data_IF_658764904302
#
_entry.id   IF_658764904302
#
_cell.length_a   1.000
_cell.length_b   1.000
_cell.length_c   1.000
_cell.angle_alpha   90.00
_cell.angle_beta   90.00
_cell.angle_gamma   90.00
#
_symmetry.space_group_name_H-M   'P 1'
#
loop_
_entity.id
_entity.type
_entity.pdbx_description
1 polymer ?
#
# COMPACT_ATOMS: atom_id res chain seq x y z
N UNK A 1 2.69 7.96 23.78
CA UNK A 1 1.89 7.36 25.02
C UNK A 1 1.78 8.09 25.86
N UNK A 2 0.22 7.44 26.03
CA UNK A 2 -0.28 8.56 27.74
C UNK A 2 0.45 8.28 28.54
N UNK A 3 1.04 9.30 29.27
CA UNK A 3 1.57 8.97 30.22
C UNK A 3 0.10 9.96 31.63
N UNK A 4 -1.50 10.39 30.92
CA UNK A 4 -2.25 9.93 31.76
C UNK A 4 -2.59 8.81 32.53
N UNK A 5 -2.83 7.77 31.56
CA UNK A 5 -3.47 6.66 32.13
C UNK A 5 -2.71 5.54 32.70
N UNK A 6 -1.13 5.87 32.39
CA UNK A 6 0.07 5.10 33.58
C UNK A 6 0.20 5.67 34.70
N UNK A 7 0.20 7.19 34.52
CA UNK A 7 0.47 8.03 35.86
C UNK A 7 -0.87 7.69 36.38
N UNK A 8 -2.52 7.69 35.96
CA UNK A 8 -3.37 7.65 36.99
C UNK A 8 -3.24 6.01 37.71
N UNK A 9 -2.95 4.92 37.08
CA UNK A 9 -2.43 3.61 37.19
C UNK A 9 -1.55 3.95 38.41
N UNK A 10 -0.41 4.32 38.27
CA UNK A 10 0.69 4.37 38.95
C UNK A 10 0.36 4.94 40.39
N UNK A 11 -0.46 6.51 40.60
CA UNK A 11 -1.66 6.85 41.30
C UNK A 11 -2.14 6.41 42.39
N UNK A 12 -2.87 5.60 41.90
CA UNK A 12 -4.39 4.66 42.26
C UNK A 12 -3.19 3.18 43.14
N UNK A 13 -1.96 2.41 42.48
CA UNK A 13 -1.30 1.51 43.42
C UNK A 13 -0.64 2.14 44.52
N UNK A 14 0.09 3.09 44.31
CA UNK A 14 0.24 3.62 45.78
C UNK A 14 -0.21 4.21 46.52
N UNK A 15 -1.50 4.14 46.20
CA UNK A 15 -2.57 5.03 47.02
C UNK A 15 -2.92 3.49 47.92
N UNK A 16 -3.10 2.66 47.30
CA UNK A 16 -3.20 1.14 48.09
C UNK A 16 -2.17 0.57 48.62
N UNK A 17 -1.45 0.41 48.07
CA UNK A 17 0.22 -0.02 49.01
C UNK A 17 -0.12 1.13 49.97
N UNK A 18 0.24 2.49 49.82
CA UNK A 18 -0.06 3.68 51.36
C UNK A 18 -0.85 2.93 52.62
N UNK A 19 -2.57 2.61 52.11
CA UNK A 19 -3.68 2.10 52.86
C UNK A 19 -2.93 0.84 53.35
N UNK A 20 -2.72 -0.17 52.70
CA UNK A 20 -2.18 -1.18 52.96
C UNK A 20 -1.12 -1.31 54.64
N UNK A 21 -0.19 0.08 54.36
CA UNK A 21 0.92 -0.36 55.33
C UNK A 21 0.46 0.59 56.68
N UNK A 22 -1.18 1.49 56.37
CA UNK A 22 -1.08 2.15 57.71
C UNK A 22 -2.77 1.58 58.08
N UNK A 23 -3.32 0.65 57.58
CA UNK A 23 -4.73 0.03 57.75
C UNK A 23 -4.52 -1.36 58.11
N UNK A 24 -4.99 -1.98 58.99
CA UNK A 24 -4.87 -3.32 59.79
C UNK A 24 -6.13 -4.15 58.70
N UNK A 25 -5.60 -5.44 58.17
CA UNK A 25 -6.87 -5.91 57.86
C UNK A 25 -8.06 -6.23 57.80
N UNK A 26 -8.64 -6.00 58.70
CA UNK A 26 -9.93 -5.54 59.51
C UNK A 26 -10.69 -3.86 59.14
N UNK A 27 -9.56 -3.01 58.64
CA UNK A 27 -9.49 -2.10 58.18
C UNK A 27 -9.86 -1.64 56.43
N UNK A 28 -8.76 -2.54 56.27
CA UNK A 28 -9.10 -2.69 54.68
C UNK A 28 -9.98 -3.36 54.21
N UNK A 29 -10.42 -4.25 55.36
CA UNK A 29 -12.13 -4.98 54.40
C UNK A 29 -13.54 -4.19 54.91
N UNK A 30 -13.13 -3.50 55.82
CA UNK A 30 -14.31 -2.02 55.48
C UNK A 30 -14.45 -1.44 54.46
N UNK A 31 -12.67 -0.89 54.19
CA UNK A 31 -12.66 0.03 52.97
C UNK A 31 -13.19 -0.25 51.42
N UNK A 32 -12.72 -1.60 51.60
CA UNK A 32 -13.19 -2.43 50.28
C UNK A 32 -14.69 -2.28 50.04
N UNK A 33 -15.40 -2.73 51.20
CA UNK A 33 -16.79 -3.52 51.21
C UNK A 33 -17.44 -1.61 51.08
N UNK A 34 -17.33 -0.41 51.38
CA UNK A 34 -17.36 0.79 51.44
C UNK A 34 -17.55 1.08 49.87
N UNK A 35 -16.54 0.45 49.57
CA UNK A 35 -15.76 0.77 47.73
C UNK A 35 -16.99 0.19 47.20
N UNK A 36 -17.38 -0.90 47.32
CA UNK A 36 -18.24 -1.73 46.26
C UNK A 36 -19.65 -1.34 46.59
N UNK A 37 -19.70 -0.86 47.89
CA UNK A 37 -21.84 -0.16 48.09
C UNK A 37 -21.70 1.21 47.39
N UNK A 38 -20.89 1.79 47.13
CA UNK A 38 -20.72 3.03 46.03
C UNK A 38 -20.46 2.94 44.94
N UNK A 39 -19.52 1.75 44.78
CA UNK A 39 -19.85 1.59 43.24
C UNK A 39 -21.38 0.78 42.70
N UNK A 40 -21.47 0.38 43.55
CA UNK A 40 -23.00 -0.62 43.53
C UNK A 40 -24.79 0.71 42.91
N UNK A 41 -24.22 1.44 44.22
CA UNK A 41 -25.54 3.05 43.97
C UNK A 41 -24.95 3.76 42.54
N UNK A 42 -24.30 3.41 41.92
CA UNK A 42 -23.92 4.90 41.00
C UNK A 42 -25.25 4.56 39.97
N UNK A 43 -25.92 5.31 39.39
CA UNK A 43 -26.55 5.39 38.69
C UNK A 43 -26.30 4.78 37.43
N UNK A 44 -27.36 3.30 36.91
CA UNK A 44 -27.17 3.24 35.39
C UNK A 44 -27.61 4.21 34.50
N UNK A 45 -26.57 4.40 33.99
CA UNK A 45 -26.89 5.40 32.82
C UNK A 45 -27.64 4.48 31.76
N UNK A 46 -28.20 4.90 30.97
CA UNK A 46 -29.53 4.37 29.92
C UNK A 46 -28.26 4.04 28.94
N UNK A 47 -28.24 2.68 28.58
CA UNK A 47 -27.28 2.34 27.57
C UNK A 47 -27.92 3.27 26.28
N UNK A 48 -27.65 3.90 25.14
CA UNK A 48 -27.60 4.17 24.02
C UNK A 48 -28.33 3.30 23.23
N UNK A 49 -29.51 3.56 22.45
CA UNK A 49 -30.04 2.17 21.90
C UNK A 49 -28.95 1.64 20.73
N UNK A 50 -28.39 0.16 21.34
CA UNK A 50 -27.50 -0.40 20.38
C UNK A 50 -28.90 -0.42 18.59
N UNK A 51 -28.10 0.83 17.63
CA UNK A 51 -28.81 0.12 16.55
C UNK A 51 -28.32 -1.37 16.34
N UNK A 52 -28.77 -2.19 15.76
CA UNK A 52 -28.46 -3.96 15.55
C UNK A 52 -27.80 -3.43 14.14
N UNK A 53 -26.13 -3.68 14.42
CA UNK A 53 -25.50 -3.98 14.02
C UNK A 53 -25.49 -5.34 13.53
N UNK A 54 -25.28 -5.42 12.26
CA UNK A 54 -25.90 -6.91 11.23
C UNK A 54 -24.44 -7.79 12.76
N UNK A 55 -25.03 -9.43 12.68
CA UNK A 55 -23.63 -9.63 12.94
C UNK A 55 -22.68 -9.65 11.92
N UNK A 56 -21.40 -10.17 12.68
CA UNK A 56 -20.37 -9.88 11.56
C UNK A 56 -20.40 -11.05 10.85
N UNK A 57 -20.75 -10.85 9.49
CA UNK A 57 -20.53 -11.35 8.31
C UNK A 57 -19.22 -12.67 8.40
N UNK A 58 -19.31 -13.49 8.34
CA UNK A 58 -18.56 -14.83 8.66
C UNK A 58 -16.95 -14.24 8.02
N UNK A 59 -15.80 -13.93 8.69
CA UNK A 59 -14.44 -13.53 8.85
C UNK A 59 -13.99 -13.58 7.38
N UNK A 60 -14.55 -12.20 6.16
CA UNK A 60 -13.61 -12.54 5.40
C UNK A 60 -12.07 -11.91 5.36
N UNK A 61 -11.12 -12.62 4.81
CA UNK A 61 -9.77 -12.35 5.07
C UNK A 61 -9.61 -11.95 3.71
N UNK A 62 -8.38 -10.23 4.11
CA UNK A 62 -7.53 -9.67 3.16
C UNK A 62 -6.52 -10.37 2.74
N UNK A 63 -5.70 -10.32 1.90
CA UNK A 63 -4.47 -10.55 1.19
C UNK A 63 -3.94 -9.50 0.52
N UNK A 64 -3.01 -8.76 1.29
CA UNK A 64 -2.04 -8.03 0.19
C UNK A 64 -1.29 -8.82 -0.75
N UNK A 65 -1.50 -9.00 -1.89
CA UNK A 65 -0.51 -8.98 -2.87
C UNK A 65 0.58 -8.29 -3.35
N UNK A 66 1.79 -8.42 -3.35
CA UNK A 66 2.69 -7.96 -3.77
C UNK A 66 3.51 -8.41 -4.82
N UNK A 67 4.21 -7.60 -5.72
CA UNK A 67 4.63 -8.16 -6.98
C UNK A 67 6.25 -7.63 -6.81
N UNK A 68 7.04 -8.18 -6.98
CA UNK A 68 8.58 -7.74 -6.89
C UNK A 68 8.90 -8.57 -8.84
N UNK A 69 8.85 -8.01 -9.33
CA UNK A 69 9.78 -8.51 -10.74
C UNK A 69 9.11 -9.73 -11.09
N UNK A 70 9.18 -11.16 -10.80
CA UNK A 70 8.80 -12.57 -11.78
C UNK A 70 8.27 -13.07 -10.43
N UNK A 71 7.90 -12.22 -8.97
CA UNK A 71 7.38 -13.02 -7.95
C UNK A 71 5.96 -12.17 -7.93
N UNK A 72 5.06 -12.96 -7.79
CA UNK A 72 3.89 -12.83 -6.95
C UNK A 72 3.46 -13.25 -5.84
N UNK A 73 3.68 -12.58 -4.49
CA UNK A 73 3.28 -13.10 -3.37
C UNK A 73 1.95 -12.16 -2.33
N UNK A 74 1.18 -13.40 -1.37
CA UNK A 74 0.28 -12.75 -0.75
C UNK A 74 0.76 -12.72 0.99
N UNK A 75 0.21 -12.17 1.57
CA UNK A 75 0.19 -12.16 2.86
C UNK A 75 -1.48 -11.29 3.86
N UNK A 76 -2.21 -12.27 4.31
CA UNK A 76 -2.96 -12.18 5.45
C UNK A 76 -3.01 -11.24 5.91
N UNK A 77 -3.18 -9.73 5.75
CA UNK A 77 -3.05 -8.46 6.72
C UNK A 77 -4.24 -8.80 7.44
N UNK A 78 -5.31 -9.56 8.00
CA UNK A 78 -6.35 -9.44 8.45
C UNK A 78 -5.85 -10.25 9.95
N UNK A 79 -4.49 -11.12 9.78
CA UNK A 79 -4.33 -11.64 10.87
C UNK A 79 -2.45 -11.13 11.06
N UNK A 80 -2.34 -9.71 10.46
CA UNK A 80 -1.29 -9.20 10.68
C UNK A 80 -0.21 -8.92 12.31
N UNK A 81 -1.20 -9.25 13.22
CA UNK A 81 -0.95 -9.14 14.53
C UNK A 81 -0.46 -10.60 15.00
N UNK A 82 -0.74 -11.55 14.19
CA UNK A 82 -0.27 -13.15 14.38
C UNK A 82 1.07 -13.07 13.79
N UNK A 83 1.60 -12.41 13.22
CA UNK A 83 3.39 -12.77 12.23
C UNK A 83 2.73 -13.84 11.02
N UNK A 84 2.19 -13.05 10.30
CA UNK A 84 1.75 -13.87 8.87
C UNK A 84 2.98 -14.65 7.89
N UNK A 85 3.15 -15.53 7.19
CA UNK A 85 3.93 -15.26 6.32
C UNK A 85 3.64 -14.88 5.10
N UNK A 86 4.48 -13.90 4.25
CA UNK A 86 4.43 -14.41 2.89
C UNK A 86 4.37 -15.84 2.06
N UNK A 87 3.37 -15.67 1.27
CA UNK A 87 2.66 -17.14 0.61
C UNK A 87 3.24 -16.92 -0.80
N UNK A 88 3.89 -17.58 -1.42
CA UNK A 88 4.07 -17.13 -2.98
C UNK A 88 2.96 -18.06 -3.77
N UNK A 89 2.34 -16.87 -4.74
CA UNK A 89 1.59 -17.05 -5.23
C UNK A 89 1.67 -17.52 -6.87
N UNK A 90 3.07 -16.75 -7.50
CA UNK A 90 3.49 -17.28 -8.50
C UNK A 90 5.04 -17.17 -9.09
N UNK A 91 5.88 -17.80 -9.23
CA UNK A 91 6.95 -17.48 -9.80
C UNK A 91 6.87 -17.67 -10.96
N UNK A 92 6.68 -16.10 -12.30
CA UNK A 92 6.76 -15.87 -13.34
C UNK A 92 8.53 -16.47 -13.72
N UNK A 93 9.37 -16.62 -13.70
CA UNK A 93 10.48 -16.72 -13.85
C UNK A 93 10.78 -18.54 -14.70
N UNK A 94 10.14 -19.26 -13.26
CA UNK A 94 10.07 -21.18 -13.46
C UNK A 94 8.94 -20.69 -15.02
N UNK A 95 8.32 -20.46 -15.12
CA UNK A 95 7.46 -20.66 -15.96
C UNK A 95 7.44 -19.86 -18.08
N UNK A 96 8.39 -20.31 -18.51
CA UNK A 96 9.00 -20.31 -19.35
C UNK A 96 8.11 -19.23 -20.82
N UNK A 97 7.55 -18.66 -20.32
CA UNK A 97 6.50 -18.05 -21.08
C UNK A 97 5.69 -16.83 -20.58
N UNK A 98 6.26 -16.15 -19.55
CA UNK A 98 5.67 -14.85 -19.18
C UNK A 98 6.68 -14.04 -18.51
N UNK A 99 7.28 -13.04 -19.71
CA UNK A 99 8.39 -11.88 -18.96
C UNK A 99 7.63 -11.16 -18.39
N UNK A 100 7.98 -10.53 -17.13
CA UNK A 100 7.36 -10.12 -15.97
C UNK A 100 6.39 -9.29 -16.09
N UNK A 101 5.01 -9.45 -16.18
CA UNK A 101 3.70 -8.47 -16.48
C UNK A 101 3.30 -7.82 -15.28
N UNK A 102 3.11 -6.38 -14.87
CA UNK A 102 2.42 -5.64 -13.76
C UNK A 102 1.25 -6.26 -13.86
N UNK A 103 0.80 -6.61 -12.38
CA UNK A 103 -0.66 -7.13 -11.98
C UNK A 103 -1.20 -5.97 -10.92
N UNK A 104 -2.78 -6.00 -11.30
CA UNK A 104 -3.06 -5.55 -10.81
C UNK A 104 -4.72 -5.88 -10.52
N UNK A 105 -5.65 -5.59 -9.92
CA UNK A 105 -6.98 -6.14 -8.87
C UNK A 105 -8.26 -5.51 -9.99
N UNK A 106 -9.12 -6.43 -10.49
CA UNK A 106 -9.97 -5.57 -11.11
C UNK A 106 -11.27 -6.39 -10.77
N UNK A 107 -12.14 -6.26 -9.53
CA UNK A 107 -12.87 -7.06 -9.21
C UNK A 107 -12.94 -8.65 -9.17
N UNK A 108 -13.34 -9.66 -9.82
CA UNK A 108 -13.15 -10.94 -8.99
C UNK A 108 -11.84 -11.35 -9.68
N UNK A 109 -11.53 -10.37 -10.72
CA UNK A 109 -9.75 -11.32 -11.54
C UNK A 109 -8.77 -10.48 -10.96
N UNK A 110 -7.20 -11.04 -10.93
CA UNK A 110 -6.40 -10.28 -11.21
C UNK A 110 -5.91 -10.03 -12.66
N UNK A 111 -5.25 -9.21 -13.13
CA UNK A 111 -5.29 -9.10 -14.33
C UNK A 111 -3.57 -8.60 -14.65
N UNK A 112 -3.36 -8.80 -15.31
CA UNK A 112 -1.76 -8.65 -16.38
C UNK A 112 -1.36 -7.65 -17.28
N UNK A 113 -0.45 -7.26 -17.05
CA UNK A 113 -0.27 -6.15 -18.49
C UNK A 113 1.14 -5.68 -18.70
N UNK A 114 1.39 -5.72 -19.99
CA UNK A 114 2.86 -5.44 -20.39
C UNK A 114 3.99 -5.81 -20.52
N UNK A 115 5.67 -5.91 -20.12
CA UNK A 115 6.43 -6.74 -20.70
C UNK A 115 7.52 -6.13 -19.31
N UNK A 116 8.47 -6.43 -18.72
CA UNK A 116 9.44 -6.10 -17.38
C UNK A 116 11.06 -5.88 -18.31
N UNK A 117 11.91 -4.74 -18.45
CA UNK A 117 13.31 -4.66 -19.56
C UNK A 117 13.86 -5.36 -17.82
N UNK A 118 14.51 -6.63 -18.43
CA UNK A 118 15.54 -6.96 -17.92
C UNK A 118 16.94 -7.05 -18.74
N UNK A 119 17.83 -6.09 -18.40
CA UNK A 119 18.86 -5.85 -18.66
C UNK A 119 19.32 -5.45 -20.10
N UNK A 120 20.31 -4.57 -20.31
CA UNK A 120 20.70 -4.44 -21.29
C UNK A 120 21.17 -4.90 -22.13
N UNK A 121 22.07 -6.44 -21.78
CA UNK A 121 22.51 -7.46 -22.77
C UNK A 121 21.53 -8.39 -23.31
N UNK A 122 20.39 -8.98 -22.98
CA UNK A 122 19.63 -10.28 -23.00
C UNK A 122 18.17 -9.81 -23.70
N UNK A 123 17.64 -8.71 -23.79
CA UNK A 123 17.05 -8.75 -25.36
C UNK A 123 17.77 -9.02 -26.45
N UNK A 124 17.04 -10.18 -26.89
CA UNK A 124 17.08 -10.10 -28.46
C UNK A 124 16.59 -9.06 -28.90
N UNK A 125 17.62 -8.41 -30.53
CA UNK A 125 16.88 -7.47 -31.08
C UNK A 125 15.92 -7.63 -31.72
N UNK A 126 15.07 -8.63 -31.51
CA UNK A 126 13.86 -9.05 -31.70
C UNK A 126 12.94 -9.50 -31.02
N UNK A 127 12.63 -9.19 -30.22
CA UNK A 127 11.45 -9.62 -28.72
C UNK A 127 10.55 -8.92 -29.99
N UNK A 128 9.50 -9.72 -30.17
CA UNK A 128 8.53 -8.74 -30.84
C UNK A 128 7.43 -8.30 -29.73
N UNK A 129 6.84 -7.13 -30.12
CA UNK A 129 6.19 -6.61 -29.10
C UNK A 129 4.91 -6.99 -28.23
N UNK A 130 4.76 -6.82 -26.96
CA UNK A 130 3.69 -8.06 -26.15
C UNK A 130 2.52 -6.98 -26.14
N UNK A 131 1.48 -7.30 -26.50
CA UNK A 131 0.31 -6.36 -26.03
C UNK A 131 -0.70 -6.97 -25.82
N UNK A 132 -0.88 -8.22 -25.14
CA UNK A 132 -1.66 -9.36 -24.76
C UNK A 132 -1.73 -9.01 -23.37
N UNK A 133 -2.92 -8.88 -22.64
CA UNK A 133 -3.53 -8.74 -21.70
C UNK A 133 -4.06 -10.34 -20.86
N UNK A 134 -2.94 -10.71 -19.77
CA UNK A 134 -3.81 -11.95 -19.38
C UNK A 134 -4.63 -11.66 -17.75
N UNK A 135 -5.84 -12.70 -17.61
CA UNK A 135 -5.93 -12.68 -16.26
C UNK A 135 -6.01 -14.11 -15.36
N UNK A 136 -6.25 -13.72 -14.43
CA UNK A 136 -6.09 -15.17 -13.52
C UNK A 136 -7.75 -15.02 -12.58
N UNK A 137 -8.77 -15.75 -12.82
CA UNK A 137 -9.97 -15.93 -11.86
C UNK A 137 -9.70 -16.43 -10.83
N UNK A 138 -9.28 -15.75 -8.94
CA UNK A 138 -9.02 -16.98 -8.57
C UNK A 138 -10.06 -17.65 -7.94
N UNK A 139 -11.00 -17.15 -8.00
CA UNK A 139 -12.61 -17.62 -7.62
C UNK A 139 -12.47 -19.09 -8.13
N UNK A 140 -12.21 -19.25 -9.22
CA UNK A 140 -12.52 -20.46 -10.58
C UNK A 140 -11.19 -21.03 -10.24
N UNK A 141 -10.39 -20.90 -10.08
CA UNK A 141 -9.13 -22.09 -9.77
C UNK A 141 -7.81 -21.69 -8.66
N UNK A 142 -7.98 -22.58 -8.33
CA UNK A 142 -6.90 -22.75 -6.82
C UNK A 142 -5.58 -22.68 -7.46
N UNK A 143 -4.89 -22.46 -8.78
CA UNK A 143 -4.24 -22.75 -9.47
C UNK A 143 -3.96 -21.53 -10.68
N UNK A 144 -2.70 -20.28 -10.21
CA UNK A 144 -2.42 -19.25 -10.45
C UNK A 144 -1.75 -19.38 -12.12
N UNK A 145 -2.81 -19.99 -12.96
CA UNK A 145 -2.33 -20.14 -14.22
C UNK A 145 -2.77 -19.00 -15.29
N UNK A 146 -1.93 -17.44 -15.77
CA UNK A 146 -2.61 -16.29 -16.27
C UNK A 146 -3.05 -17.16 -17.71
N UNK A 147 -4.36 -16.77 -18.01
CA UNK A 147 -5.16 -16.90 -19.81
C UNK A 147 -5.26 -15.79 -19.94
N UNK A 148 -5.01 -15.51 -21.98
CA UNK A 148 -5.78 -14.48 -22.44
C UNK A 148 -6.81 -13.91 -22.10
N UNK A 149 -7.16 -12.35 -21.50
CA UNK A 149 -8.16 -11.80 -20.71
C UNK A 149 -9.18 -12.44 -21.78
N UNK A 150 -10.37 -12.35 -21.45
CA UNK A 150 -12.00 -12.76 -21.89
C UNK A 150 -12.41 -10.97 -21.81
N UNK A 151 -11.95 -10.71 -20.99
CA UNK A 151 -12.80 -9.38 -20.48
C UNK A 151 -11.74 -8.16 -21.37
N UNK A 152 -10.62 -7.86 -21.24
CA UNK A 152 -9.62 -6.97 -21.53
C UNK A 152 -9.35 -7.09 -22.79
N UNK A 153 -9.43 -7.05 -23.80
CA UNK A 153 -8.81 -6.46 -25.37
C UNK A 153 -7.14 -6.89 -24.94
N UNK A 154 -6.89 -6.56 -26.51
CA UNK A 154 -5.25 -6.39 -26.23
C UNK A 154 -5.09 -5.19 -26.10
N UNK A 155 -4.24 -4.56 -25.30
CA UNK A 155 -3.54 -3.21 -25.64
C UNK A 155 -3.25 -2.59 -27.25
N UNK A 156 -3.50 -1.43 -27.58
CA UNK A 156 -3.01 -0.56 -28.57
C UNK A 156 -1.70 -0.43 -29.26
N UNK A 157 -0.83 -0.52 -28.09
CA UNK A 157 0.17 -0.19 -27.99
C UNK A 157 0.97 -1.10 -27.05
N UNK A 158 2.27 -1.61 -27.18
CA UNK A 158 3.10 -2.83 -26.02
C UNK A 158 3.27 -1.53 -25.08
N UNK A 159 3.49 -2.33 -24.06
CA UNK A 159 3.57 -1.13 -22.63
C UNK A 159 4.93 -2.28 -22.08
N UNK A 160 5.97 -1.77 -22.09
CA UNK A 160 7.63 -1.90 -21.76
C UNK A 160 7.65 -1.35 -19.88
N UNK A 161 7.74 -2.19 -19.18
CA UNK A 161 7.99 -1.40 -17.66
C UNK A 161 6.01 -0.64 -17.18
N UNK A 162 5.23 -0.97 -17.25
CA UNK A 162 4.11 -0.11 -17.22
C UNK A 162 4.14 0.30 -15.72
N UNK A 163 3.40 1.50 -15.40
CA UNK A 163 2.98 1.96 -14.51
C UNK A 163 1.50 1.26 -14.99
N UNK A 164 0.56 0.93 -13.49
CA UNK A 164 -0.90 0.91 -13.43
C UNK A 164 -1.10 1.65 -12.57
N UNK A 165 -2.53 2.59 -12.97
CA UNK A 165 -3.27 2.85 -11.80
C UNK A 165 -4.49 2.44 -11.77
N UNK A 166 -5.46 2.32 -10.93
CA UNK A 166 -6.72 2.24 -11.21
C UNK A 166 -7.33 3.14 -10.44
N UNK A 167 -7.98 3.92 -10.93
CA UNK A 167 -9.02 5.23 -10.52
C UNK A 167 -10.24 5.34 -11.04
N UNK A 168 -11.39 5.44 -9.87
CA UNK A 168 -12.82 5.32 -10.00
C UNK A 168 -12.95 4.56 -11.14
N UNK A 169 -12.71 2.97 -10.41
CA UNK A 169 -13.01 1.65 -11.97
C UNK A 169 -12.32 1.88 -13.03
N UNK A 170 -11.75 2.83 -13.59
CA UNK A 170 -11.09 2.70 -14.42
C UNK A 170 -9.86 2.21 -14.43
N UNK A 171 -8.89 1.49 -15.59
CA UNK A 171 -7.58 1.28 -15.33
C UNK A 171 -6.55 2.07 -16.26
N UNK A 172 -5.49 2.52 -15.79
CA UNK A 172 -4.46 3.46 -16.56
C UNK A 172 -3.29 3.31 -16.58
N UNK A 173 -2.79 2.76 -17.80
CA UNK A 173 -1.56 2.19 -17.89
C UNK A 173 -0.67 2.97 -18.84
N UNK A 174 0.49 3.40 -18.32
CA UNK A 174 1.17 4.22 -18.96
C UNK A 174 3.06 3.11 -19.15
N UNK A 175 3.54 3.18 -20.42
CA UNK A 175 4.71 2.69 -21.14
C UNK A 175 5.55 3.94 -20.41
N UNK A 176 6.44 3.07 -19.65
CA UNK A 176 7.80 3.79 -18.97
C UNK A 176 8.82 3.76 -20.46
N UNK A 177 8.55 2.08 -21.03
CA UNK A 177 9.44 2.00 -22.39
C UNK A 177 8.89 2.03 -23.83
N UNK A 178 9.54 2.87 -24.66
CA UNK A 178 9.04 3.27 -25.93
C UNK A 178 10.09 2.40 -27.07
N UNK A 179 8.70 2.04 -27.89
CA UNK A 179 9.04 1.03 -29.01
C UNK A 179 9.71 2.03 -30.07
N UNK A 180 10.72 1.77 -30.98
CA UNK A 180 10.69 3.14 -32.65
C UNK A 180 9.43 3.28 -33.02
N UNK A 181 8.33 2.96 -33.23
CA UNK A 181 7.12 3.03 -33.85
C UNK A 181 6.09 4.16 -33.19
N UNK A 182 6.03 5.07 -33.58
CA UNK A 182 4.85 5.77 -32.80
C UNK A 182 3.46 4.85 -32.39
N UNK A 183 3.70 4.31 -31.30
CA UNK A 183 2.60 3.11 -30.41
C UNK A 183 2.07 4.39 -29.44
N UNK A 184 1.03 4.01 -29.11
CA UNK A 184 0.15 4.20 -27.94
C UNK A 184 1.00 4.25 -26.29
N UNK A 185 1.20 5.24 -25.47
CA UNK A 185 2.17 5.42 -24.41
C UNK A 185 1.23 5.15 -23.40
N UNK A 186 -0.15 5.66 -23.66
CA UNK A 186 -0.73 6.01 -21.99
C UNK A 186 -2.37 5.54 -22.32
N UNK A 187 -2.82 4.60 -22.30
CA UNK A 187 -4.03 3.89 -22.47
C UNK A 187 -5.15 4.00 -21.28
N UNK A 188 -6.15 3.96 -21.32
CA UNK A 188 -7.38 3.60 -20.21
C UNK A 188 -8.42 2.54 -20.47
N UNK A 189 -8.15 1.52 -19.75
CA UNK A 189 -9.06 0.76 -20.02
C UNK A 189 -10.68 1.24 -19.18
N UNK A 190 -11.81 0.89 -19.87
CA UNK A 190 -12.96 1.74 -19.05
C UNK A 190 -14.11 0.98 -20.59
N UNK A 191 -14.96 0.48 -19.42
CA UNK A 191 -16.32 -0.44 -20.11
C UNK A 191 -15.66 -1.41 -21.39
N UNK A 192 -14.70 -2.30 -21.10
CA UNK A 192 -14.07 -3.36 -22.04
C UNK A 192 -13.13 -3.16 -22.94
N UNK A 193 -13.10 -1.48 -23.08
CA UNK A 193 -12.08 -1.57 -24.28
C UNK A 193 -10.82 -0.45 -23.67
N UNK A 194 -9.86 -0.51 -24.40
CA UNK A 194 -8.95 0.34 -24.42
C UNK A 194 -9.15 1.84 -25.29
N UNK A 195 -9.01 2.92 -24.70
CA UNK A 195 -8.67 4.26 -25.46
C UNK A 195 -7.15 4.68 -25.15
N UNK A 196 -6.88 4.97 -25.95
CA UNK A 196 -5.44 5.84 -25.92
C UNK A 196 -5.82 7.48 -25.41
N UNK A 197 -4.97 8.07 -24.65
CA UNK A 197 -5.28 9.55 -24.02
C UNK A 197 -3.75 9.82 -24.64
N UNK A 198 -3.98 11.20 -24.23
CA UNK A 198 -2.42 12.16 -24.72
C UNK A 198 -1.10 11.44 -24.26
N UNK A 199 -0.18 11.67 -25.16
CA UNK A 199 1.10 11.06 -24.60
C UNK A 199 1.39 11.97 -23.58
N UNK A 200 2.07 11.48 -22.39
CA UNK A 200 3.03 12.58 -21.19
C UNK A 200 4.37 14.02 -21.97
N UNK A 201 3.93 14.84 -21.10
CA UNK A 201 4.80 15.83 -21.96
C UNK A 201 6.58 15.83 -21.59
N UNK A 202 6.31 14.57 -20.91
CA UNK A 202 8.01 14.46 -20.72
C UNK A 202 8.30 13.31 -21.53
N UNK A 203 7.74 12.68 -22.32
CA UNK A 203 8.12 11.77 -23.58
C UNK A 203 8.56 12.90 -24.34
N UNK A 204 9.71 13.24 -24.73
CA UNK A 204 9.92 14.05 -26.17
C UNK A 204 9.29 13.18 -27.28
N UNK A 205 9.23 13.70 -28.81
CA UNK A 205 9.19 13.24 -30.04
C UNK A 205 10.50 12.39 -29.78
N UNK A 206 10.48 10.77 -30.25
CA UNK A 206 11.88 10.63 -30.42
C UNK A 206 12.74 10.94 -31.61
N UNK A 207 13.72 11.71 -31.46
CA UNK A 207 14.76 11.96 -32.64
C UNK A 207 15.56 10.73 -32.87
N UNK A 208 16.43 9.82 -31.95
CA UNK A 208 17.26 9.02 -32.03
C UNK A 208 17.50 7.75 -31.51
N UNK A 209 18.14 6.77 -31.44
CA UNK A 209 18.14 5.62 -30.86
C UNK A 209 18.74 5.91 -29.48
N UNK A 210 19.91 6.37 -29.15
CA UNK A 210 20.46 7.22 -28.11
C UNK A 210 19.43 7.83 -27.13
N UNK A 211 18.71 8.47 -27.62
CA UNK A 211 17.57 9.07 -26.73
C UNK A 211 16.62 8.39 -26.37
N UNK A 212 16.36 7.50 -26.99
CA UNK A 212 15.20 6.46 -26.28
C UNK A 212 15.72 5.92 -25.49
N UNK A 213 17.11 5.39 -25.46
CA UNK A 213 17.64 4.25 -24.06
C UNK A 213 17.74 4.87 -23.29
N UNK A 214 17.89 6.42 -22.58
CA UNK A 214 18.33 7.15 -21.68
C UNK A 214 16.86 7.86 -20.94
N UNK A 215 15.70 8.13 -21.78
CA UNK A 215 14.36 8.38 -21.15
C UNK A 215 13.90 7.18 -20.74
N UNK A 216 14.15 5.99 -21.25
CA UNK A 216 13.38 4.51 -21.13
C UNK A 216 14.28 4.21 -19.86
N UNK A 217 14.59 4.74 -18.94
CA UNK A 217 14.65 3.99 -17.87
C UNK A 217 14.37 4.32 -16.01
N UNK A 218 13.73 3.29 -15.66
CA UNK A 218 12.89 2.88 -14.59
C UNK A 218 13.93 4.05 -13.42
N UNK A 219 15.16 4.30 -13.31
CA UNK A 219 15.96 5.12 -12.82
C UNK A 219 15.58 6.51 -12.96
N UNK A 220 14.91 7.02 -13.43
CA UNK A 220 14.37 8.31 -13.31
C UNK A 220 12.78 8.45 -13.11
N UNK A 221 12.16 7.36 -12.99
CA UNK A 221 11.02 7.74 -11.89
C UNK A 221 11.25 7.39 -10.45
N UNK A 222 10.59 7.63 -9.73
CA UNK A 222 10.39 7.43 -8.52
C UNK A 222 8.72 7.22 -7.89
N UNK A 223 7.85 7.61 -8.49
CA UNK A 223 6.55 7.02 -7.77
C UNK A 223 5.36 7.33 -8.54
N UNK A 224 4.16 6.92 -8.66
CA UNK A 224 3.22 6.89 -9.32
C UNK A 224 2.07 7.12 -8.09
N UNK A 225 0.88 7.62 -8.24
CA UNK A 225 -0.44 7.62 -7.18
C UNK A 225 -1.61 8.56 -7.67
N UNK A 226 -2.41 8.46 -7.51
CA UNK A 226 -3.46 9.24 -7.36
C UNK A 226 -4.72 9.27 -6.63
N UNK A 227 -5.04 10.20 -6.99
CA UNK A 227 -6.25 11.11 -5.92
C UNK A 227 -7.27 11.64 -6.43
N UNK A 228 -8.76 11.63 -6.32
CA UNK A 228 -9.68 12.55 -7.24
C UNK A 228 -9.84 11.65 -8.20
N UNK A 229 -9.73 12.84 -9.06
CA UNK A 229 -9.47 12.63 -11.07
C UNK A 229 -8.03 12.80 -11.13
N UNK A 230 -7.00 12.92 -10.39
CA UNK A 230 -5.70 13.06 -10.54
C UNK A 230 -5.36 11.71 -10.62
N UNK A 231 -3.52 11.56 -11.68
CA UNK A 231 -2.63 10.26 -11.55
C UNK A 231 -1.41 11.90 -11.59
N UNK A 232 -0.15 11.17 -10.76
CA UNK A 232 0.14 12.01 -10.40
C UNK A 232 1.86 10.85 -10.42
N UNK A 233 2.47 11.69 -11.47
CA UNK A 233 4.17 10.58 -12.14
C UNK A 233 4.59 11.55 -11.89
N UNK A 234 5.98 11.09 -10.81
CA UNK A 234 6.86 12.00 -9.74
C UNK A 234 8.53 11.38 -10.89
N UNK A 235 9.32 12.11 -10.88
CA UNK A 235 10.51 11.82 -11.26
C UNK A 235 11.63 12.10 -10.66
N UNK A 236 12.87 11.48 -10.53
CA UNK A 236 14.32 11.71 -9.76
C UNK A 236 14.32 13.82 -9.84
N UNK A 237 14.72 13.89 -8.78
CA UNK A 237 15.01 15.65 -8.95
C UNK A 237 13.93 16.59 -8.37
N UNK A 238 12.52 15.69 -8.04
CA UNK A 238 11.22 16.96 -7.66
C UNK A 238 10.25 17.46 -8.54
N UNK A 239 10.77 16.86 -10.24
CA UNK A 239 9.74 16.87 -11.35
C UNK A 239 8.57 16.01 -11.37
N UNK A 240 7.44 16.87 -11.46
CA UNK A 240 6.06 15.89 -11.29
C UNK A 240 5.52 16.49 -12.14
N UNK A 241 4.38 15.20 -13.07
CA UNK A 241 3.38 16.10 -13.20
C UNK A 241 1.89 15.38 -13.46
N UNK A 242 0.83 15.69 -13.70
CA UNK A 242 -0.52 15.36 -13.05
C UNK A 242 -0.96 15.22 -14.11
N UNK A 243 -2.00 13.92 -15.11
CA UNK A 243 -2.95 13.70 -15.41
C UNK A 243 -4.01 13.89 -15.32
N UNK A 244 -4.99 14.83 -15.48
CA UNK A 244 -6.43 15.52 -15.01
C UNK A 244 -7.23 14.28 -16.01
N UNK A 245 -7.80 13.63 -15.23
CA UNK A 245 -8.68 12.20 -15.88
C UNK A 245 -10.27 13.10 -16.57
N UNK A 246 -10.70 14.09 -15.80
CA UNK A 246 -11.61 14.98 -16.20
C UNK A 246 -11.35 15.79 -17.42
N UNK A 247 -10.16 16.50 -17.87
CA UNK A 247 -9.59 17.72 -18.57
C UNK A 247 -9.23 16.98 -19.28
N UNK A 248 -8.49 15.49 -19.57
CA UNK A 248 -7.54 14.90 -20.22
C UNK A 248 -6.67 15.37 -20.68
N UNK A 249 -6.10 16.39 -19.77
CA UNK A 249 -4.80 17.03 -19.94
C UNK A 249 -3.24 16.81 -18.91
N UNK A 250 -2.55 17.55 -19.07
CA UNK A 250 -1.40 16.80 -18.11
C UNK A 250 -0.63 18.14 -17.66
N UNK A 251 -0.88 18.53 -16.41
CA UNK A 251 -0.16 19.81 -15.70
C UNK A 251 1.38 19.41 -15.31
N UNK A 252 2.13 20.18 -15.01
CA UNK A 252 3.68 20.58 -14.80
C UNK A 252 3.16 20.82 -13.07
N UNK A 253 3.47 19.96 -12.74
CA UNK A 253 3.34 20.40 -10.88
C UNK A 253 4.34 20.98 -10.30
N UNK A 254 5.42 21.33 -11.11
CA UNK A 254 6.44 22.12 -10.22
C UNK A 254 6.30 23.24 -9.94
N UNK A 255 4.86 23.86 -11.09
CA UNK A 255 4.48 25.88 -10.64
C UNK A 255 3.38 25.36 -9.74
N UNK A 256 2.85 24.35 -9.22
CA UNK A 256 1.66 23.84 -7.97
C UNK A 256 2.73 24.10 -6.83
N UNK A 257 3.91 22.89 -6.65
CA UNK A 257 4.57 23.35 -5.76
C UNK A 257 5.19 24.14 -4.92
N UNK A 258 5.61 25.38 -5.84
CA UNK A 258 6.37 26.65 -6.19
C UNK A 258 5.70 27.13 -4.65
N UNK A 259 6.67 27.14 -3.47
CA UNK A 259 6.39 27.93 -2.30
C UNK A 259 5.63 27.37 -1.69
N UNK A 260 5.09 25.96 -1.66
CA UNK A 260 3.99 25.44 -1.27
C UNK A 260 4.68 24.41 0.38
N UNK A 261 4.33 24.09 1.07
CA UNK A 261 4.97 22.96 2.34
C UNK A 261 4.68 21.45 1.37
N UNK A 262 4.26 21.31 0.35
CA UNK A 262 4.12 20.13 -0.13
C UNK A 262 5.46 19.44 -0.66
N UNK A 263 6.03 18.49 -0.05
CA UNK A 263 7.19 18.19 -0.52
C UNK A 263 6.84 17.53 -2.40
N UNK A 264 7.90 17.64 -2.58
CA UNK A 264 8.18 17.95 -4.70
C UNK A 264 7.80 16.39 -4.98
N UNK A 265 8.06 15.37 -3.91
CA UNK A 265 7.98 14.07 -4.57
C UNK A 265 7.23 13.41 -3.27
N UNK A 266 6.37 12.42 -3.64
CA UNK A 266 5.57 11.62 -2.66
C UNK A 266 5.66 10.43 -3.01
N UNK A 267 6.15 9.51 -2.13
CA UNK A 267 6.55 8.16 -2.72
C UNK A 267 5.28 7.23 -2.71
N UNK A 268 3.85 7.40 -1.73
CA UNK A 268 2.60 7.10 -1.83
C UNK A 268 1.68 7.60 -1.20
N UNK A 269 0.74 7.76 -1.87
CA UNK A 269 -0.63 8.54 -1.09
C UNK A 269 -1.86 7.58 -1.28
N UNK A 270 -2.79 8.08 -0.08
CA UNK A 270 -4.02 7.50 -0.48
C UNK A 270 -5.23 8.68 -0.18
N UNK A 271 -5.60 8.77 -0.47
CA UNK A 271 -7.46 9.93 -0.37
C UNK A 271 -8.30 9.48 1.13
N UNK A 272 -8.23 10.08 1.86
CA UNK A 272 -9.62 10.16 3.06
C UNK A 272 -9.92 11.09 3.44
N UNK A 273 -11.12 11.39 2.95
CA UNK A 273 -12.55 12.87 2.98
C UNK A 273 -11.85 13.94 2.78
N UNK A 274 -11.23 14.20 1.45
CA UNK A 274 -10.68 15.50 0.67
C UNK A 274 -8.78 15.75 1.91
N UNK A 275 -8.42 14.61 2.61
CA UNK A 275 -7.54 14.31 2.98
C UNK A 275 -6.55 14.03 1.91
N UNK A 276 -5.26 14.01 1.79
CA UNK A 276 -4.23 12.97 1.50
C UNK A 276 -3.46 12.75 2.15
N UNK A 277 -2.97 11.08 3.12
CA UNK A 277 -2.44 10.56 3.63
C UNK A 277 -0.87 9.90 2.21
N UNK A 278 0.30 10.52 2.87
CA UNK A 278 1.09 10.40 2.23
C UNK A 278 2.06 9.94 3.19
N UNK A 279 3.73 9.49 2.13
CA UNK A 279 5.31 9.33 2.68
C UNK A 279 5.79 10.36 2.01
N UNK A 280 6.18 11.22 2.19
CA UNK A 280 7.10 12.13 1.22
C UNK A 280 8.34 11.75 1.06
N UNK A 281 8.82 11.97 -0.19
CA UNK A 281 10.55 11.39 0.04
C UNK A 281 11.42 12.85 -0.09
N UNK A 282 12.39 12.63 0.78
CA UNK A 282 12.90 11.79 2.00
C UNK A 282 12.30 11.87 3.13
N UNK A 283 10.91 11.35 3.66
CA UNK A 283 10.88 11.34 5.17
C UNK A 283 10.63 9.98 5.86
N UNK A 284 10.38 10.23 7.04
CA UNK A 284 10.32 9.39 8.30
C UNK A 284 9.05 9.23 8.87
N UNK A 285 8.38 9.72 7.74
CA UNK A 285 7.01 10.06 8.53
C UNK A 285 5.66 9.61 7.58
N UNK A 286 4.66 9.52 7.83
CA UNK A 286 3.56 9.82 7.08
C UNK A 286 2.95 11.07 7.53
N UNK A 287 2.56 11.47 6.46
CA UNK A 287 1.88 13.14 6.54
C UNK A 287 0.51 13.39 5.95
N UNK A 288 -0.22 13.93 6.20
CA UNK A 288 -1.97 14.67 6.09
C UNK A 288 -1.48 16.07 5.25
N UNK A 289 -2.08 15.87 4.26
CA UNK A 289 -2.09 16.97 3.28
C UNK A 289 -3.75 17.38 3.25
N UNK A 290 -4.11 18.96 3.61
CA UNK A 290 -5.47 18.91 2.91
C UNK A 290 -5.68 18.83 1.48
N UNK A 291 -6.67 19.40 0.73
CA UNK A 291 -7.22 19.08 -0.66
C UNK A 291 -7.61 20.68 -0.47
N UNK A 292 -7.39 22.05 -1.45
CA UNK A 292 -7.95 23.16 -1.70
C UNK A 292 -9.12 23.32 -2.50
N UNK A 293 -9.70 24.14 -2.74
CA UNK A 293 -11.10 24.11 -3.46
C UNK A 293 -10.45 23.72 -5.27
N UNK A 294 -9.35 23.87 -5.82
CA UNK A 294 -9.36 22.97 -6.63
C UNK A 294 -8.37 21.77 -6.86
N UNK A 295 -8.37 21.60 -5.54
CA UNK A 295 -7.82 19.57 -5.64
C UNK A 295 -6.53 19.46 -4.83
N UNK A 296 -5.57 20.59 -5.09
CA UNK A 296 -4.29 20.77 -4.94
C UNK A 296 -4.11 20.50 -3.38
N UNK A 297 -2.89 19.43 -2.79
CA UNK A 297 -2.60 19.73 -1.63
C UNK A 297 -1.83 20.42 -0.67
N UNK A 298 -2.16 21.04 0.46
CA UNK A 298 -1.60 21.79 1.18
C UNK A 298 -1.22 21.07 2.74
N UNK A 299 0.21 20.69 3.40
CA UNK A 299 0.40 20.93 4.53
C UNK A 299 -0.36 20.57 5.65
N UNK A 300 -0.78 19.71 6.50
CA UNK A 300 -1.94 19.82 7.38
C UNK A 300 -1.44 18.86 8.95
N UNK A 301 -0.87 17.53 8.82
CA UNK A 301 -0.54 17.64 9.72
C UNK A 301 0.66 15.82 9.38
N UNK A 302 1.29 15.80 10.74
CA UNK A 302 2.23 14.80 10.73
C UNK A 302 1.00 13.70 11.93
N UNK A 303 1.31 11.93 11.12
CA UNK A 303 1.13 11.01 11.95
C UNK A 303 1.65 10.75 13.23
N UNK A 304 2.05 11.44 13.84
CA UNK A 304 3.31 10.99 14.72
C UNK A 304 2.45 9.71 15.72
N UNK A 305 1.22 8.68 15.27
CA UNK A 305 1.26 7.90 15.49
C UNK A 305 1.91 6.35 15.16
N UNK A 306 2.41 6.61 14.15
CA UNK A 306 3.46 6.15 13.21
C UNK A 306 5.23 5.96 13.58
N UNK A 307 5.14 6.94 14.63
CA UNK A 307 6.73 7.30 14.78
C UNK A 307 7.94 5.88 15.45
N UNK A 308 6.57 4.89 16.28
CA UNK A 308 7.18 3.56 16.39
C UNK A 308 7.34 2.80 15.46
N UNK A 309 7.14 2.95 14.06
CA UNK A 309 7.17 2.33 12.71
C UNK A 309 8.50 2.66 12.45
N UNK A 310 8.65 4.32 12.13
CA UNK A 310 9.65 4.77 11.45
C UNK A 310 10.85 4.66 12.50
N UNK A 311 10.59 4.58 13.75
CA UNK A 311 12.20 4.37 14.91
C UNK A 311 13.08 3.33 14.73
N UNK A 312 12.12 2.11 13.48
CA UNK A 312 13.40 1.26 13.08
C UNK A 312 13.95 2.03 11.74
N UNK A 313 15.23 2.09 11.57
CA UNK A 313 16.03 2.91 10.96
C UNK A 313 16.37 2.24 9.20
N UNK A 314 15.64 1.07 9.33
CA UNK A 314 15.58 0.01 8.37
C UNK A 314 14.36 1.08 7.22
N UNK A 315 13.50 1.20 8.00
CA UNK A 315 12.23 2.32 7.58
C UNK A 315 12.25 3.11 7.16
N UNK A 316 13.22 3.98 7.81
CA UNK A 316 13.75 5.14 7.08
C UNK A 316 14.45 5.22 5.92
N UNK A 317 14.91 4.35 5.69
CA UNK A 317 15.61 4.52 4.27
C UNK A 317 14.91 3.47 2.98
N UNK A 318 13.25 3.42 3.42
CA UNK A 318 12.65 3.18 2.14
C UNK A 318 12.40 3.96 1.54
N UNK A 319 12.39 2.64 -0.49
CA UNK A 319 12.85 3.21 -1.43
C UNK A 319 11.83 3.49 -2.35
N UNK A 320 10.67 2.52 -1.76
CA UNK A 320 8.96 2.17 -2.46
C UNK A 320 8.48 2.23 -1.03
N UNK A 321 6.68 2.61 -1.60
CA UNK A 321 5.81 2.71 -0.59
C UNK A 321 4.39 2.80 -1.12
N UNK A 322 3.83 1.69 -0.68
CA UNK A 322 2.09 2.04 -1.15
C UNK A 322 1.14 2.06 0.14
N UNK A 323 0.20 3.31 0.14
CA UNK A 323 -0.75 3.34 0.60
C UNK A 323 -2.12 2.90 -0.04
N UNK A 324 -2.65 1.92 0.51
CA UNK A 324 -3.76 0.95 0.18
C UNK A 324 -5.51 1.07 0.59
N UNK A 325 -6.28 1.67 0.18
CA UNK A 325 -7.21 1.37 1.14
C UNK A 325 -8.26 0.03 1.24
N UNK A 326 -8.66 -0.18 1.93
CA UNK A 326 -9.49 -1.21 2.02
C UNK A 326 -11.00 -1.07 1.62
N UNK A 327 -11.22 -2.03 1.07
CA UNK A 327 -12.36 -2.11 -0.22
C UNK A 327 -13.85 -1.87 0.73
N UNK A 328 -13.91 -2.50 1.68
CA UNK A 328 -14.91 -2.24 2.63
C UNK A 328 -15.08 -1.61 4.26
N UNK A 329 -14.09 -1.20 4.34
CA UNK A 329 -14.05 -0.17 4.81
C UNK A 329 -12.85 1.05 4.79
N UNK A 330 -13.52 2.01 4.62
CA UNK A 330 -13.26 3.78 3.75
C UNK A 330 -12.51 4.30 4.88
N UNK A 331 -12.00 3.35 6.28
CA UNK A 331 -11.81 4.59 7.18
C UNK A 331 -10.20 3.85 7.90
N UNK A 332 -10.07 2.46 6.61
CA UNK A 332 -9.24 1.55 6.92
C UNK A 332 -8.04 1.49 5.45
N UNK A 333 -6.26 1.54 6.02
CA UNK A 333 -5.81 1.61 5.34
C UNK A 333 -4.85 0.51 5.35
N UNK A 334 -3.83 -0.34 4.62
CA UNK A 334 -2.33 -0.81 4.43
C UNK A 334 -1.52 -0.33 4.30
N UNK A 335 -0.64 0.14 4.79
CA UNK A 335 0.73 1.04 4.37
C UNK A 335 1.95 -0.12 4.34
N UNK A 336 2.23 -0.39 2.98
CA UNK A 336 3.62 -1.14 2.83
C UNK A 336 4.75 0.08 2.58
N UNK A 337 5.99 -0.61 2.72
CA UNK A 337 7.22 -0.04 2.41
C UNK A 337 8.44 -0.90 1.94
N UNK A 338 9.04 -1.00 1.30
CA UNK A 338 10.71 -1.75 1.46
C UNK A 338 11.68 -0.92 1.15
N UNK A 339 13.02 -1.47 1.32
CA UNK A 339 14.14 -1.24 1.21
C UNK A 339 15.36 -1.41 1.66
N UNK A 340 16.21 -1.22 1.33
CA UNK A 340 17.80 -1.76 1.70
C UNK A 340 18.01 -1.74 3.44
N UNK A 341 18.23 -2.70 4.24
CA UNK A 341 18.49 -2.48 5.29
C UNK A 341 19.99 -2.33 5.60
N UNK A 342 20.00 -0.96 6.34
CA UNK A 342 21.44 -0.53 6.22
C UNK A 342 22.10 -1.63 6.96
N UNK A 343 22.77 -2.55 6.41
CA UNK A 343 23.87 -3.37 7.42
C UNK A 343 25.43 -2.73 7.80
N UNK A 344 25.69 -3.14 9.23
CA UNK A 344 26.60 -2.11 9.90
C UNK A 344 27.82 -3.13 9.31
N UNK A 345 27.36 -4.42 8.86
CA UNK A 345 28.75 -5.68 8.55
C UNK A 345 29.06 -5.34 6.90
N UNK A 346 29.85 -4.83 6.76
CA UNK A 346 30.09 -4.59 5.51
C UNK A 346 30.42 -5.89 4.39
N UNK A 347 30.76 -6.97 5.27
CA UNK A 347 31.13 -8.81 4.55
C UNK A 347 29.95 -9.48 4.43
N UNK A 348 28.70 -8.74 4.79
CA UNK A 348 27.33 -9.26 4.43
C UNK A 348 26.79 -8.86 3.47
N UNK A 349 25.67 -9.35 2.87
CA UNK A 349 24.85 -9.10 1.96
C UNK A 349 23.73 -8.06 2.36
N UNK A 350 23.48 -7.26 1.39
CA UNK A 350 22.30 -6.54 1.98
C UNK A 350 20.87 -6.71 1.96
N UNK A 351 20.64 -6.77 3.60
CA UNK A 351 19.19 -7.18 3.70
C UNK A 351 18.49 -6.34 3.08
N UNK A 352 17.20 -6.87 2.50
CA UNK A 352 15.95 -6.64 1.77
C UNK A 352 15.21 -6.43 3.06
N UNK A 353 14.11 -5.60 3.42
CA UNK A 353 12.92 -6.26 4.19
C UNK A 353 11.57 -5.28 3.72
N UNK A 354 10.54 -5.59 3.75
CA UNK A 354 9.52 -5.62 3.68
C UNK A 354 8.79 -5.19 5.19
N UNK A 355 8.25 -3.75 5.55
CA UNK A 355 7.65 -3.31 6.38
C UNK A 355 5.92 -2.94 5.71
N UNK A 356 5.01 -3.65 6.63
CA UNK A 356 3.39 -3.65 6.70
C UNK A 356 2.89 -3.43 7.43
N UNK A 357 2.02 -2.46 7.78
CA UNK A 357 1.30 -1.80 8.67
C UNK A 357 0.37 -1.68 8.11
N UNK A 358 -1.21 -1.88 9.59
CA UNK A 358 -2.69 -1.70 9.02
C UNK A 358 -3.25 -0.63 10.43
N UNK A 359 -3.66 0.41 9.59
CA UNK A 359 -4.04 1.55 10.32
C UNK A 359 -5.76 1.68 10.00
N UNK A 360 -6.18 2.74 10.66
CA UNK A 360 -7.45 3.23 10.63
C UNK A 360 -7.22 4.57 11.24
N UNK A 361 -8.12 5.64 10.15
CA UNK A 361 -8.17 6.73 10.29
C UNK A 361 -9.45 7.13 10.85
N UNK A 362 -9.62 8.26 11.12
CA UNK A 362 -10.78 9.12 12.13
C UNK A 362 -10.76 10.81 12.15
N UNK A 363 -11.91 10.76 12.19
CA UNK A 363 -11.93 12.53 11.98
C UNK A 363 -12.89 12.78 13.13
N UNK A 364 -12.21 13.62 14.16
CA UNK A 364 -13.11 14.64 15.00
C UNK A 364 -13.41 15.46 14.55
N UNK A 365 -14.82 16.44 15.21
CA UNK A 365 -14.76 18.13 15.27
C UNK A 365 -14.46 18.57 16.89
N UNK A 366 -13.55 19.26 16.94
CA UNK A 366 -13.24 20.08 18.06
C UNK A 366 -13.42 21.82 18.07
N UNK A 367 -14.80 22.43 17.98
CA UNK A 367 -14.71 23.55 18.37
C UNK A 367 -14.94 23.93 16.58
N UNK A 368 -15.21 23.15 15.60
CA UNK A 368 -15.66 23.32 14.39
C UNK A 368 -14.13 23.16 13.35
N UNK A 369 -12.98 23.29 13.72
CA UNK A 369 -11.72 22.50 13.03
C UNK A 369 -11.98 21.20 13.32
N UNK A 370 -11.46 20.35 12.00
CA UNK A 370 -11.55 18.93 11.67
C UNK A 370 -9.89 18.81 12.62
N UNK A 371 -9.98 17.69 13.23
CA UNK A 371 -9.04 16.62 13.95
C UNK A 371 -9.02 15.86 13.08
N UNK A 372 -8.02 15.29 12.08
CA UNK A 372 -7.60 13.84 11.82
C UNK A 372 -6.73 13.31 12.95
N UNK A 373 -7.15 12.16 13.28
CA UNK A 373 -6.17 11.01 13.92
C UNK A 373 -5.80 9.38 13.60
N UNK A 374 -4.72 8.83 13.64
CA UNK A 374 -4.61 7.23 12.73
C UNK A 374 -4.29 6.68 14.49
N UNK A 375 -5.04 5.65 13.84
CA UNK A 375 -4.59 4.19 14.79
C UNK A 375 -3.83 3.39 14.19
N UNK A 376 -2.99 2.96 14.72
CA UNK A 376 -1.93 1.77 14.47
C UNK A 376 -2.76 0.45 14.41
N UNK A 377 -2.97 -0.11 13.89
CA UNK A 377 -3.91 -1.36 14.51
C UNK A 377 -2.61 -2.96 14.87
N UNK A 378 -2.22 -2.86 13.47
CA UNK A 378 -0.79 -3.71 13.60
C UNK A 378 0.24 -3.07 12.59
N UNK A 379 1.40 -3.61 12.75
CA UNK A 379 2.47 -3.68 11.85
C UNK A 379 3.55 -4.96 11.70
N UNK A 380 4.09 -5.35 10.75
CA UNK A 380 5.55 -6.29 11.36
C UNK A 380 6.07 -5.64 10.20
N UNK A 381 7.88 -6.56 10.38
CA UNK A 381 8.73 -6.09 9.49
C UNK A 381 9.56 -7.85 9.11
N UNK A 382 9.22 -7.32 7.75
CA UNK A 382 9.65 -9.19 7.45
C UNK A 382 10.80 -8.99 6.80
N UNK A 383 12.08 -9.76 6.88
CA UNK A 383 12.71 -10.41 6.19
C UNK A 383 12.68 -10.38 5.00
N UNK A 384 13.34 -9.99 3.88
CA UNK A 384 12.44 -9.90 2.41
C UNK A 384 14.00 -10.47 1.72
N UNK A 385 14.21 -11.66 1.41
CA UNK A 385 15.55 -12.01 1.26
C UNK A 385 16.23 -11.70 0.04
N UNK A 386 17.39 -11.57 -0.15
CA UNK A 386 17.61 -10.83 -1.87
C UNK A 386 17.31 -12.03 -2.91
N UNK A 387 16.73 -11.98 -3.59
CA UNK A 387 16.59 -12.79 -4.50
C UNK A 387 17.75 -12.66 -5.81
N UNK A 388 18.65 -12.84 -6.11
CA UNK A 388 19.43 -12.83 -6.88
C UNK A 388 20.21 -11.46 -7.44
N UNK A 389 21.58 -11.14 -7.28
CA UNK A 389 22.16 -10.38 -7.69
C UNK A 389 21.80 -9.14 -8.61
N UNK A 390 21.17 -8.27 -8.56
CA UNK A 390 21.34 -7.04 -8.76
C UNK A 390 20.08 -5.82 -7.93
N UNK A 391 21.21 -5.25 -7.00
CA UNK A 391 20.37 -3.73 -6.50
C UNK A 391 19.13 -3.29 -7.01
N UNK A 392 19.06 -3.35 -8.27
CA UNK A 392 17.71 -3.00 -9.16
C UNK A 392 16.36 -3.83 -8.62
N UNK A 393 16.49 -5.03 -8.89
CA UNK A 393 15.37 -5.86 -8.87
C UNK A 393 14.34 -6.27 -7.59
N UNK A 394 14.57 -4.96 -6.77
CA UNK A 394 14.16 -5.27 -5.54
C UNK A 394 12.77 -4.64 -5.42
N UNK A 395 12.91 -3.77 -5.51
CA UNK A 395 11.71 -2.57 -6.08
C UNK A 395 10.30 -3.41 -6.06
N UNK A 396 9.21 -3.01 -5.39
CA UNK A 396 7.78 -3.70 -5.41
C UNK A 396 7.21 -2.75 -6.67
N UNK A 397 7.06 -3.85 -7.69
CA UNK A 397 6.42 -3.23 -9.15
C UNK A 397 5.26 -2.56 -8.39
N UNK A 398 4.38 -3.30 -8.15
CA UNK A 398 2.74 -3.00 -7.95
C UNK A 398 2.67 -4.12 -6.70
N UNK A 399 1.33 -3.38 -5.46
CA UNK A 399 0.61 -3.91 -4.75
C UNK A 399 -0.56 -3.48 -4.56
N UNK A 400 -1.39 -4.40 -3.95
CA UNK A 400 -2.90 -4.31 -4.32
C UNK A 400 -3.89 -5.28 -2.64
N UNK A 401 -4.70 -5.05 -2.41
CA UNK A 401 -5.52 -6.18 -1.56
C UNK A 401 -6.50 -6.43 -2.00
N UNK A 402 -6.94 -7.60 -1.60
CA UNK A 402 -7.83 -8.69 -2.46
C UNK A 402 -8.57 -9.40 -1.09
N UNK A 403 -10.26 -9.26 -0.82
CA UNK A 403 -10.88 -9.81 -0.58
C UNK A 403 -10.73 -11.63 -1.07
N UNK A 404 -9.84 -12.24 0.06
CA UNK A 404 -10.03 -13.74 -0.23
C UNK A 404 -11.38 -14.56 0.33
N UNK A 405 -12.49 -14.58 -0.16
CA UNK A 405 -13.93 -15.34 -0.14
C UNK A 405 -13.37 -17.40 0.57
N UNK A 406 -12.43 -17.67 -0.92
CA UNK A 406 -11.70 -18.90 -0.92
C UNK A 406 -11.09 -19.44 0.53
N UNK A 407 -11.75 -19.76 2.13
CA UNK A 407 -11.12 -20.61 2.77
C UNK A 407 -12.18 -20.96 4.13
N UNK A 408 -13.26 -20.64 3.57
CA UNK A 408 -13.77 -21.56 4.52
C UNK A 408 -14.02 -23.33 4.66
N UNK A 409 -13.59 -23.91 3.81
CA UNK A 409 -13.68 -25.69 3.73
C UNK A 409 -12.02 -25.67 3.39
N UNK A 410 -11.06 -24.76 3.38
CA UNK A 410 -9.64 -25.78 3.23
C UNK A 410 -9.02 -25.24 4.53
N UNK A 411 -9.45 -24.44 5.35
CA UNK A 411 -9.64 -24.58 6.86
C UNK A 411 -9.71 -25.50 7.92
N UNK A 412 -10.96 -26.67 7.03
CA UNK A 412 -10.69 -27.87 7.71
C UNK A 412 -9.88 -28.51 7.37
N UNK A 413 -9.53 -28.75 6.41
CA UNK A 413 -8.38 -29.54 5.84
C UNK A 413 -6.81 -29.55 6.51
N UNK A 414 -6.28 -28.54 6.77
CA UNK A 414 -4.86 -27.92 7.28
C UNK A 414 -4.92 -29.00 9.00
N UNK A 415 -6.09 -28.81 9.45
CA UNK A 415 -6.55 -29.39 10.58
C UNK A 415 -6.22 -31.15 10.72
N UNK A 416 -5.91 -31.47 9.78
CA UNK A 416 -5.87 -32.98 9.47
C UNK A 416 -4.11 -33.49 9.02
N UNK A 417 -3.58 -32.14 8.86
CA UNK A 417 -1.98 -32.51 8.31
C UNK A 417 -1.32 -32.46 9.47
N UNK A 418 -1.44 -32.44 10.87
CA UNK A 418 -0.37 -32.57 12.31
C UNK A 418 -0.39 -33.52 12.60
N UNK A 419 0.13 -34.47 11.96
CA UNK A 419 0.70 -35.66 12.35
C UNK A 419 1.65 -36.76 11.35
N UNK A 420 3.04 -36.76 11.43
CA UNK A 420 3.61 -37.25 10.82
C UNK A 420 5.03 -36.25 9.99
N UNK A 421 6.34 -35.89 10.05
CA UNK A 421 7.35 -36.71 10.19
C UNK A 421 8.31 -36.33 11.08
N UNK A 422 9.34 -36.64 12.07
CA UNK A 422 10.72 -36.19 12.27
C UNK A 422 11.50 -35.89 11.28
#
# INVERSE_FOLDING_TARGET
MDLSKTKLIHEFDERIERIRRTCNEEQLRALLKSIDQTLSSLPVVPKPLEKETPPPSRDAYFYLYVQRHERLSRLNVTKLSESPVFELVCDFDKRDCLSPLVCFDMGSEIFMVGDVFIYEKQRPKYCEPFFNVFSVDTAKSPSFLPCPSTIAPKLAGPKVDPLVVTLHGKTYVLALHFYRSPQPCFEVFNNGKWKTLPPPPFIPPIKSDKELYQLATRKRFRAVYAWDHRIVVCFVGGISYCFDTETVEWINMQQVYTGSEVAPVLQCVAEYDKFLIAKPYPSEELVVYELDANGFPHFYQKLDEFEVMFADSRVDGSTNAFIIPFEDDADKFCFICSGLARCTDMDKPFEYFVCVAVFRMSISSLEGNKKLTAELEAYQLYPFYQMATASSQQDICSAFLKRDNLNLDNLKADRSFGRGML
#
